data_IF_396758815140
#
_entry.id   IF_396758815140
#
_cell.length_a   1.000
_cell.length_b   1.000
_cell.length_c   1.000
_cell.angle_alpha   90.00
_cell.angle_beta   90.00
_cell.angle_gamma   90.00
#
_symmetry.space_group_name_H-M   'P 1'
#
loop_
_entity.id
_entity.type
_entity.pdbx_description
1 polymer ?
#
# COMPACT_ATOMS: atom_id res chain seq x y z
N UNK A 1 -1.56 -19.31 19.84
CA UNK A 1 -2.14 -17.50 19.14
C UNK A 1 -0.37 -17.88 18.49
N UNK A 2 0.20 -17.25 17.26
CA UNK A 2 1.51 -17.08 16.27
C UNK A 2 1.67 -16.11 16.90
N UNK A 3 3.17 -16.18 17.30
CA UNK A 3 3.44 -14.63 17.82
C UNK A 3 3.58 -13.82 16.87
N UNK A 4 3.30 -12.72 17.46
CA UNK A 4 2.97 -11.31 16.45
C UNK A 4 4.46 -10.82 16.75
N UNK A 5 5.39 -11.23 15.65
CA UNK A 5 6.21 -10.92 15.07
C UNK A 5 6.47 -9.30 15.29
N UNK A 6 7.65 -8.54 16.03
CA UNK A 6 6.98 -7.10 16.23
C UNK A 6 7.31 -6.80 14.72
N UNK A 7 6.70 -6.34 14.11
CA UNK A 7 6.49 -6.01 13.43
C UNK A 7 6.43 -4.15 13.14
N UNK A 8 8.11 -3.83 12.54
CA UNK A 8 8.00 -2.25 12.41
C UNK A 8 7.30 -1.51 11.62
N UNK A 9 5.96 -2.00 10.97
CA UNK A 9 5.02 -1.24 10.51
C UNK A 9 4.05 -0.57 11.43
N UNK A 10 4.35 1.17 11.14
CA UNK A 10 3.76 2.10 12.53
C UNK A 10 2.77 2.19 11.37
N UNK A 11 1.89 1.47 11.02
CA UNK A 11 1.03 2.02 9.96
C UNK A 11 -0.58 1.64 10.81
N UNK A 12 -1.84 2.09 10.16
CA UNK A 12 -2.65 1.58 10.45
C UNK A 12 -3.34 0.49 9.25
N UNK A 13 -2.42 0.00 8.70
CA UNK A 13 -2.61 -1.32 7.52
C UNK A 13 -3.26 -2.40 7.79
N UNK A 14 -2.98 -3.01 8.81
CA UNK A 14 -2.87 -4.48 9.70
C UNK A 14 -4.73 -4.33 10.47
N UNK A 15 -4.95 -3.31 10.31
CA UNK A 15 -6.73 -2.78 11.10
C UNK A 15 -7.66 -2.55 9.64
N UNK A 16 -6.91 -2.11 8.36
CA UNK A 16 -7.79 -1.60 7.66
C UNK A 16 -7.93 -2.96 6.37
N UNK A 17 -6.43 -3.42 6.33
CA UNK A 17 -6.86 -4.65 5.44
C UNK A 17 -5.83 -5.69 5.62
N UNK A 18 -6.22 -6.90 4.92
CA UNK A 18 -6.00 -8.09 5.28
C UNK A 18 -4.76 -8.37 4.63
N UNK A 19 -3.37 -8.97 5.38
CA UNK A 19 -2.15 -8.98 4.90
C UNK A 19 -2.10 -10.60 4.63
N UNK A 20 -1.88 -10.92 3.66
CA UNK A 20 -1.96 -12.27 2.54
C UNK A 20 -0.57 -13.21 3.28
N UNK A 21 -0.26 -14.26 3.61
CA UNK A 21 1.06 -14.88 3.83
C UNK A 21 1.57 -15.55 2.31
N UNK A 22 2.83 -15.49 2.56
CA UNK A 22 4.03 -15.79 1.63
C UNK A 22 5.21 -15.28 1.64
N UNK A 23 5.99 -15.40 0.12
CA UNK A 23 7.13 -14.91 0.40
C UNK A 23 7.52 -13.26 -0.74
N UNK A 24 7.34 -12.75 0.44
CA UNK A 24 7.21 -10.97 0.08
C UNK A 24 8.59 -11.08 -1.15
N UNK A 25 9.45 -11.38 -0.78
CA UNK A 25 10.67 -11.45 -1.55
C UNK A 25 10.22 -11.96 -3.10
N UNK A 26 10.31 -12.53 -3.27
CA UNK A 26 9.77 -13.56 -4.23
C UNK A 26 8.62 -12.91 -4.79
N UNK A 27 7.54 -12.39 -4.37
CA UNK A 27 6.02 -11.97 -4.83
C UNK A 27 6.75 -10.66 -5.55
N UNK A 28 7.61 -9.94 -4.79
CA UNK A 28 8.00 -8.13 -5.46
C UNK A 28 8.66 -9.07 -6.26
N UNK A 29 9.45 -10.11 -6.97
CA UNK A 29 10.26 -9.78 -8.26
C UNK A 29 9.74 -10.55 -8.79
N UNK A 30 9.13 -10.76 -9.01
CA UNK A 30 7.98 -11.39 -9.57
C UNK A 30 6.72 -10.45 -10.68
N UNK A 31 6.87 -9.00 -9.76
CA UNK A 31 5.92 -7.74 -10.36
C UNK A 31 6.11 -7.16 -11.53
N UNK A 32 5.71 -6.54 -12.52
CA UNK A 32 6.19 -5.67 -13.23
C UNK A 32 7.27 -4.53 -12.82
N UNK A 33 8.16 -4.18 -13.65
CA UNK A 33 9.05 -2.71 -13.29
C UNK A 33 8.48 -1.54 -12.66
N UNK A 34 7.61 -1.37 -13.23
CA UNK A 34 6.32 0.11 -13.07
C UNK A 34 5.56 0.02 -11.71
N UNK A 35 5.37 -1.38 -11.61
CA UNK A 35 4.78 -1.86 -10.36
C UNK A 35 5.55 -1.39 -8.99
N UNK A 36 6.54 -2.26 -9.33
CA UNK A 36 7.75 -2.81 -8.11
C UNK A 36 8.61 -0.75 -7.84
N UNK A 37 8.67 -0.17 -8.88
CA UNK A 37 9.06 0.96 -8.56
C UNK A 37 7.79 1.61 -7.72
N UNK A 38 6.79 1.61 -8.36
CA UNK A 38 5.40 2.44 -6.75
C UNK A 38 5.10 1.88 -5.91
N UNK A 39 5.66 0.43 -6.10
CA UNK A 39 5.82 -0.13 -4.46
C UNK A 39 6.44 -0.15 -3.84
N UNK A 40 7.95 0.35 -4.03
CA UNK A 40 9.06 1.01 -3.37
C UNK A 40 9.13 2.50 -3.29
N UNK A 41 8.51 3.28 -3.89
CA UNK A 41 8.41 4.53 -3.45
C UNK A 41 7.03 4.72 -2.44
N UNK A 42 6.60 3.76 -1.90
CA UNK A 42 5.44 3.50 -0.61
C UNK A 42 6.48 2.81 0.13
N UNK A 43 6.08 2.92 1.24
CA UNK A 43 6.37 1.72 2.26
C UNK A 43 6.07 0.33 2.18
N UNK A 44 5.42 0.12 1.29
CA UNK A 44 4.59 -1.00 0.77
C UNK A 44 5.97 -2.32 0.40
N UNK A 45 7.24 -2.28 1.01
CA UNK A 45 7.98 -3.15 0.85
C UNK A 45 7.61 -4.42 1.74
N UNK A 46 6.65 -4.18 2.92
CA UNK A 46 6.20 -5.76 3.95
C UNK A 46 4.56 -6.18 2.90
N UNK A 47 4.25 -5.63 1.98
CA UNK A 47 2.97 -6.51 1.34
C UNK A 47 3.23 -6.44 0.14
N UNK A 48 3.71 -6.84 -0.82
CA UNK A 48 4.31 -7.57 -1.81
C UNK A 48 3.52 -8.56 -2.09
N UNK A 49 2.93 -9.92 -1.37
CA UNK A 49 2.13 -10.65 -1.44
C UNK A 49 1.01 -10.44 -1.93
N UNK A 50 0.11 -9.19 -1.45
CA UNK A 50 -0.89 -8.55 -1.65
C UNK A 50 -0.90 -8.17 -3.40
N UNK A 51 0.21 -7.33 -3.49
CA UNK A 51 0.10 -6.72 -4.71
C UNK A 51 -0.18 -7.74 -6.16
N UNK A 52 0.84 -8.74 -5.31
CA UNK A 52 1.25 -9.97 -6.65
C UNK A 52 -0.32 -10.39 -6.76
N UNK A 53 -0.85 -10.41 -5.74
CA UNK A 53 -2.69 -11.35 -5.56
C UNK A 53 -3.36 -10.37 -6.66
N UNK A 54 -3.30 -8.79 -6.58
CA UNK A 54 -4.00 -7.99 -7.27
C UNK A 54 -3.56 -8.03 -8.68
N UNK A 55 -1.66 -7.97 -8.90
CA UNK A 55 -1.68 -8.16 -10.52
C UNK A 55 -1.90 -9.46 -11.27
N UNK A 56 -2.26 -10.66 -10.59
CA UNK A 56 -2.62 -11.41 -10.94
C UNK A 56 -4.48 -11.46 -11.31
N UNK A 57 -5.13 -10.91 -10.84
CA UNK A 57 -6.52 -10.36 -10.97
C UNK A 57 -6.28 -9.46 -12.12
N UNK A 58 -5.57 -8.26 -12.02
CA UNK A 58 -6.18 -7.14 -13.56
C UNK A 58 -4.97 -7.88 -14.51
N UNK A 59 -4.33 -8.94 -14.63
CA UNK A 59 -4.00 -9.44 -15.67
C UNK A 59 -4.60 -10.61 -15.97
N UNK A 60 -5.74 -11.54 -15.38
CA UNK A 60 -6.11 -12.00 -15.98
C UNK A 60 -7.80 -10.98 -16.87
N UNK A 61 -8.25 -9.97 -16.14
CA UNK A 61 -8.74 -9.14 -16.66
C UNK A 61 -8.62 -8.63 -18.24
N UNK A 62 -7.36 -8.04 -17.97
CA UNK A 62 -6.68 -7.51 -18.69
C UNK A 62 -5.84 -7.96 -19.87
N UNK A 63 -5.56 -9.31 -19.49
CA UNK A 63 -4.09 -9.21 -20.24
C UNK A 63 -2.72 -9.24 -20.03
N UNK A 64 -1.72 -9.42 -19.85
CA UNK A 64 -0.58 -8.82 -19.61
C UNK A 64 -0.44 -7.59 -20.96
N UNK A 65 -1.22 -6.91 -20.54
CA UNK A 65 -0.78 -5.15 -21.56
C UNK A 65 -0.74 -4.17 -20.29
N UNK A 66 -0.07 -2.95 -21.08
CA UNK A 66 -0.04 -1.96 -20.22
C UNK A 66 -1.13 -1.11 -19.90
N UNK A 67 -2.12 -1.77 -20.12
CA UNK A 67 -3.90 -1.16 -19.48
C UNK A 67 -3.70 -2.14 -18.71
N UNK A 68 -3.41 -3.52 -18.08
CA UNK A 68 -3.64 -3.75 -16.82
C UNK A 68 -2.69 -3.41 -15.82
N UNK A 69 -1.16 -3.19 -16.07
CA UNK A 69 -0.47 -2.18 -15.23
C UNK A 69 -1.05 -0.84 -14.84
N UNK A 70 -1.29 -0.61 -16.02
CA UNK A 70 -1.83 0.83 -15.50
C UNK A 70 -3.41 1.01 -14.56
N UNK A 71 -4.22 0.27 -14.73
CA UNK A 71 -5.42 0.06 -13.77
C UNK A 71 -4.88 -0.63 -12.40
N UNK A 72 -3.92 -1.46 -12.12
CA UNK A 72 -3.20 -1.55 -10.77
C UNK A 72 -2.61 -0.55 -10.21
N UNK A 73 -1.78 0.42 -11.20
CA UNK A 73 -1.24 1.44 -9.91
C UNK A 73 -2.13 2.65 -9.71
N UNK A 74 -3.38 2.79 -10.85
CA UNK A 74 -4.47 3.52 -10.03
C UNK A 74 -5.43 2.79 -8.65
N UNK A 75 -5.35 2.17 -8.42
CA UNK A 75 -6.09 0.91 -7.93
C UNK A 75 -5.11 0.92 -6.59
N UNK A 76 -3.48 1.39 -6.97
CA UNK A 76 -2.82 1.01 -5.37
C UNK A 76 -2.93 2.96 -5.01
N UNK A 77 -2.64 3.64 -6.20
CA UNK A 77 -2.86 4.93 -5.66
C UNK A 77 -4.00 5.42 -5.22
N UNK A 78 -5.11 4.56 -5.25
CA UNK A 78 -6.38 4.56 -4.62
C UNK A 78 -6.32 4.09 -3.21
N UNK A 79 -5.66 3.06 -3.12
CA UNK A 79 -5.71 2.25 -1.77
C UNK A 79 -4.97 3.17 -0.42
N UNK A 80 -3.64 3.98 -1.17
CA UNK A 80 -2.90 4.24 -0.21
C UNK A 80 -3.50 5.97 0.10
N UNK A 81 -4.45 6.55 -1.14
CA UNK A 81 -5.26 7.73 -0.23
C UNK A 81 -6.48 7.73 0.81
N UNK A 82 -7.00 5.75 1.05
CA UNK A 82 -7.86 5.88 2.45
C UNK A 82 -6.98 5.60 3.00
N UNK A 83 -5.28 4.98 3.11
CA UNK A 83 -4.98 4.67 4.43
C UNK A 83 -4.14 6.39 4.70
N UNK A 84 -3.85 7.34 3.85
CA UNK A 84 -3.48 8.56 4.13
C UNK A 84 -5.13 9.37 5.30
N UNK A 85 -6.32 8.91 4.61
CA UNK A 85 -7.75 9.62 4.86
C UNK A 85 -7.72 8.76 6.03
N UNK A 86 -7.95 7.39 6.56
CA UNK A 86 -7.64 6.89 8.27
C UNK A 86 -6.68 7.16 8.90
N UNK A 87 -5.37 7.34 8.51
CA UNK A 87 -4.31 7.84 9.62
C UNK A 87 -4.58 9.46 9.61
N UNK A 88 -4.59 10.53 8.85
CA UNK A 88 -5.78 11.59 9.40
C UNK A 88 -6.74 11.18 10.33
N UNK A 89 -7.53 10.84 10.20
CA UNK A 89 -8.81 10.76 10.50
C UNK A 89 -8.22 10.20 12.56
N UNK A 90 -7.75 9.22 12.52
CA UNK A 90 -7.25 8.34 13.58
C UNK A 90 -6.23 9.11 14.66
N UNK A 91 -5.13 10.23 13.88
CA UNK A 91 -4.15 11.18 14.56
C UNK A 91 -5.29 11.98 14.96
N UNK A 92 -6.11 12.82 14.18
CA UNK A 92 -7.41 13.68 14.73
C UNK A 92 -8.05 13.06 16.20
N UNK A 93 -8.31 12.24 16.46
CA UNK A 93 -9.48 11.86 17.41
C UNK A 93 -8.14 11.19 18.67
N UNK A 94 -6.83 11.35 18.01
CA UNK A 94 -6.25 10.28 19.19
C UNK A 94 -5.40 11.78 19.99
N UNK A 95 -5.15 12.76 19.22
CA UNK A 95 -4.21 14.15 19.64
C UNK A 95 -5.34 15.49 19.58
N UNK A 96 -6.05 15.42 19.14
CA UNK A 96 -6.82 16.61 18.98
C UNK A 96 -6.51 17.73 18.03
N UNK A 97 -5.69 17.38 17.05
CA UNK A 97 -4.90 18.41 16.01
C UNK A 97 -5.02 17.53 14.43
N UNK A 98 -5.15 18.54 13.90
CA UNK A 98 -4.92 17.85 12.24
C UNK A 98 -3.26 17.88 11.48
N UNK A 99 -3.14 16.78 10.39
CA UNK A 99 -1.80 16.50 10.47
C UNK A 99 -1.21 17.93 10.71
N UNK A 100 0.10 18.06 10.70
CA UNK A 100 1.04 18.74 10.46
C UNK A 100 1.22 19.41 8.95
N UNK A 101 1.52 18.49 8.28
CA UNK A 101 1.53 18.76 6.50
C UNK A 101 0.06 19.05 6.12
N UNK A 102 -1.51 18.57 6.38
CA UNK A 102 -2.44 19.30 6.01
C UNK A 102 -2.43 20.25 6.59
N UNK A 103 -2.26 20.79 7.61
CA UNK A 103 -2.80 22.40 8.47
C UNK A 103 -1.87 22.98 7.72
N UNK A 104 -0.20 23.05 7.21
CA UNK A 104 0.45 23.67 6.45
C UNK A 104 -0.06 23.65 4.60
N UNK A 105 -1.15 22.80 4.42
CA UNK A 105 -1.47 23.16 2.78
C UNK A 105 -0.23 22.51 2.27
N UNK A 106 0.77 21.64 3.25
CA UNK A 106 2.27 21.02 2.40
C UNK A 106 2.49 19.62 2.12
N UNK A 107 2.42 19.82 0.66
CA UNK A 107 2.66 18.14 0.53
C UNK A 107 3.74 17.32 1.32
N UNK A 108 3.47 16.17 1.92
CA UNK A 108 4.74 15.26 2.49
C UNK A 108 5.81 15.20 1.41
N UNK A 109 6.91 15.73 1.51
CA UNK A 109 7.90 15.63 0.74
C UNK A 109 8.39 14.09 0.15
N UNK A 110 8.13 13.52 -1.16
CA UNK A 110 8.35 12.14 -1.44
C UNK A 110 9.97 12.31 -1.78
#
# INVERSE_FOLDING_TARGET
MPESATSNERTLRHEMWRRYDGDDWAAFEALPVSIRRRVTEHAYDAWSVNVMILWRHYKRIYGRTARAERALLRYLDYCERLEREAFAARYGETYGMTLPHDAAAVPVLR
#
